data_IF_567951701947
#
_entry.id   IF_567951701947
#
_cell.length_a   1.000
_cell.length_b   1.000
_cell.length_c   1.000
_cell.angle_alpha   90.00
_cell.angle_beta   90.00
_cell.angle_gamma   90.00
#
_symmetry.space_group_name_H-M   'P 1'
#
loop_
_entity.id
_entity.type
_entity.pdbx_description
1 polymer ?
#
# COMPACT_ATOMS: atom_id res chain seq x y z
N UNK A 1 9.76 -20.08 13.39
CA UNK A 1 9.13 -18.64 12.95
C UNK A 1 9.31 -17.28 13.39
N UNK A 2 9.87 -16.43 12.05
CA UNK A 2 10.14 -14.97 12.91
C UNK A 2 9.00 -14.30 13.31
N UNK A 3 9.06 -13.66 14.57
CA UNK A 3 7.76 -12.95 15.16
C UNK A 3 8.42 -11.36 14.91
N UNK A 4 7.57 -10.72 15.05
CA UNK A 4 7.29 -9.16 14.69
C UNK A 4 6.62 -8.59 15.72
N UNK A 5 6.85 -7.55 15.85
CA UNK A 5 6.40 -7.02 16.82
C UNK A 5 4.79 -6.24 16.23
N UNK A 6 3.49 -6.04 17.16
CA UNK A 6 2.83 -5.81 16.21
C UNK A 6 2.08 -4.58 17.23
N UNK A 7 1.62 -3.67 16.78
CA UNK A 7 0.46 -2.44 17.39
C UNK A 7 -0.21 -2.48 17.05
N UNK A 8 -1.42 -1.65 17.61
CA UNK A 8 -3.04 -1.36 16.93
C UNK A 8 -2.89 0.15 17.24
N UNK A 9 -3.21 1.01 15.87
CA UNK A 9 -3.49 2.45 16.24
C UNK A 9 -4.51 3.05 15.54
N UNK A 10 -5.49 3.59 16.62
CA UNK A 10 -7.04 3.93 15.89
C UNK A 10 -7.28 5.36 16.60
N UNK A 11 -7.81 5.62 15.71
CA UNK A 11 -8.62 7.55 15.86
C UNK A 11 -9.97 7.06 16.32
N UNK A 12 -10.71 5.76 16.20
CA UNK A 12 -12.17 5.43 16.58
C UNK A 12 -11.69 4.39 17.22
N UNK A 13 -11.32 4.77 19.16
CA UNK A 13 -11.90 3.67 19.82
C UNK A 13 -12.91 3.06 20.38
N UNK A 14 -13.08 1.84 20.16
CA UNK A 14 -13.94 1.09 20.94
C UNK A 14 -13.68 -0.02 22.38
N UNK A 15 -14.97 -0.52 22.93
CA UNK A 15 -14.72 -1.44 23.76
C UNK A 15 -14.15 -2.90 22.76
N UNK A 16 -14.81 -3.34 21.17
CA UNK A 16 -14.56 -4.34 20.60
C UNK A 16 -12.54 -3.94 20.18
N UNK A 17 -12.10 -2.97 20.07
CA UNK A 17 -10.83 -2.73 19.67
C UNK A 17 -9.89 -3.13 20.95
N UNK A 18 -10.40 -3.00 22.20
CA UNK A 18 -9.85 -2.69 23.29
C UNK A 18 -9.92 -4.22 23.86
N UNK A 19 -11.32 -5.38 23.47
CA UNK A 19 -11.22 -6.65 24.12
C UNK A 19 -10.88 -6.80 22.74
N UNK A 20 -10.68 -7.09 21.66
CA UNK A 20 -9.74 -7.61 20.38
C UNK A 20 -8.09 -7.38 20.76
N UNK A 21 -7.11 -6.70 20.94
CA UNK A 21 -6.17 -6.01 21.34
C UNK A 21 -6.06 -7.15 22.60
N UNK A 22 -6.68 -6.90 24.13
CA UNK A 22 -6.36 -7.77 25.29
C UNK A 22 -6.27 -9.09 25.07
N UNK A 23 -7.15 -10.10 23.93
CA UNK A 23 -6.90 -11.12 23.66
C UNK A 23 -5.59 -11.18 22.93
N UNK A 24 -5.32 -10.41 22.14
CA UNK A 24 -3.80 -11.20 21.72
C UNK A 24 -2.50 -10.30 22.44
N UNK A 25 -2.80 -9.96 23.24
CA UNK A 25 -2.08 -9.07 24.30
C UNK A 25 -1.24 -7.80 22.95
N UNK A 26 -1.87 -6.92 22.27
CA UNK A 26 -1.54 -6.11 21.53
C UNK A 26 -1.22 -4.64 21.95
N UNK A 27 -0.35 -4.02 21.96
CA UNK A 27 -0.44 -2.31 22.75
C UNK A 27 -1.59 -1.78 21.31
N UNK A 28 -2.42 -0.39 22.40
CA UNK A 28 -3.42 0.11 21.80
C UNK A 28 -2.70 1.25 21.54
N UNK A 29 -2.84 1.88 20.48
CA UNK A 29 -2.76 3.83 20.63
C UNK A 29 -3.55 4.37 19.95
N UNK A 30 -4.11 5.20 20.77
CA UNK A 30 -5.32 6.31 20.60
C UNK A 30 -4.69 7.91 19.85
N UNK A 31 -5.29 7.94 18.86
CA UNK A 31 -4.78 9.23 17.92
C UNK A 31 -5.93 10.04 18.18
N UNK A 32 -5.90 11.39 18.70
CA UNK A 32 -6.91 12.19 19.10
C UNK A 32 -6.93 12.76 18.06
N UNK A 33 -8.38 13.53 17.66
CA UNK A 33 -8.77 14.15 15.91
C UNK A 33 -9.34 13.41 15.79
N UNK A 34 -9.97 14.09 14.35
CA UNK A 34 -10.82 13.71 13.01
C UNK A 34 -10.22 12.68 12.07
N UNK A 35 -10.88 11.30 12.69
CA UNK A 35 -10.39 9.90 11.45
C UNK A 35 -10.03 10.32 10.03
N UNK A 36 -8.99 10.61 9.95
CA UNK A 36 -8.67 10.40 8.29
C UNK A 36 -7.28 9.97 8.07
N UNK A 37 -7.20 9.44 6.94
CA UNK A 37 -6.25 8.19 6.19
C UNK A 37 -4.60 8.71 6.87
N UNK A 38 -4.04 9.98 6.68
CA UNK A 38 -3.14 10.65 6.10
C UNK A 38 -2.33 10.70 7.71
N UNK A 39 -3.40 11.02 8.33
CA UNK A 39 -3.10 11.58 10.23
C UNK A 39 -2.83 10.15 11.04
N UNK A 40 -3.89 8.98 10.49
CA UNK A 40 -3.92 7.74 11.12
C UNK A 40 -2.33 7.14 11.01
N UNK A 41 -2.52 6.83 9.60
CA UNK A 41 -1.06 5.96 8.70
C UNK A 41 0.02 6.70 9.17
N UNK A 42 0.35 8.15 9.19
CA UNK A 42 1.32 8.76 10.13
C UNK A 42 1.59 8.56 11.48
N UNK A 43 0.54 8.45 12.31
CA UNK A 43 0.55 8.03 13.32
C UNK A 43 0.86 6.51 14.02
N UNK A 44 0.64 5.60 13.14
CA UNK A 44 0.83 4.71 13.08
C UNK A 44 2.56 4.26 12.92
N UNK A 45 2.87 4.61 11.85
CA UNK A 45 3.89 5.11 11.52
C UNK A 45 5.54 5.28 12.38
N UNK A 46 4.65 6.63 12.78
CA UNK A 46 5.24 7.20 14.37
C UNK A 46 5.75 6.17 15.39
N UNK A 47 4.46 5.71 15.87
CA UNK A 47 4.21 4.71 17.49
C UNK A 47 4.98 3.35 16.75
N UNK A 48 5.60 3.23 15.54
CA UNK A 48 6.28 2.18 15.40
C UNK A 48 7.54 1.98 15.41
N UNK A 49 8.13 1.64 16.85
CA UNK A 49 9.70 1.85 17.13
C UNK A 49 10.35 1.31 16.23
N UNK A 50 10.33 0.21 15.30
CA UNK A 50 11.34 -0.83 14.46
C UNK A 50 11.58 0.16 13.05
N UNK A 51 12.84 -0.39 12.54
CA UNK A 51 13.55 -0.09 11.27
C UNK A 51 13.16 -0.19 10.13
N UNK A 52 12.03 -1.43 10.47
CA UNK A 52 11.19 -1.72 8.76
C UNK A 52 9.68 -1.93 9.88
N UNK A 53 8.87 -0.84 9.12
CA UNK A 53 7.46 -0.37 9.11
C UNK A 53 6.48 -0.94 8.06
N UNK A 54 5.69 -1.67 8.19
CA UNK A 54 4.53 -2.10 7.60
C UNK A 54 3.07 -1.85 8.21
N UNK A 55 2.54 -1.26 7.24
CA UNK A 55 1.09 -0.34 7.63
C UNK A 55 -0.05 -1.24 7.44
N UNK A 56 -0.46 -2.04 8.62
CA UNK A 56 -1.11 -3.00 8.49
C UNK A 56 -2.28 -2.95 7.89
N UNK A 57 -3.19 -3.42 7.13
CA UNK A 57 -4.39 -2.72 6.46
C UNK A 57 -5.53 -4.08 7.73
N UNK A 58 -6.15 -3.45 8.48
CA UNK A 58 -7.51 -4.46 9.43
C UNK A 58 -8.11 -5.51 8.78
N UNK A 59 -8.03 -5.70 7.47
CA UNK A 59 -9.11 -6.54 6.56
C UNK A 59 -8.54 -7.26 5.82
N UNK A 60 -7.13 -7.13 5.91
CA UNK A 60 -6.23 -8.11 5.08
C UNK A 60 -5.52 -8.96 6.03
N UNK A 61 -4.91 -10.32 5.17
CA UNK A 61 -4.42 -11.57 5.76
C UNK A 61 -2.68 -11.83 5.46
N UNK A 62 -1.55 -11.56 6.09
CA UNK A 62 -0.34 -11.82 5.53
C UNK A 62 0.18 -13.32 5.95
N UNK A 63 0.42 -13.44 4.96
CA UNK A 63 1.28 -15.23 4.83
C UNK A 63 2.57 -14.74 5.62
N UNK A 64 2.51 -16.36 6.38
CA UNK A 64 3.09 -16.98 7.32
C UNK A 64 4.46 -16.47 7.12
N UNK A 65 5.28 -16.61 5.83
CA UNK A 65 6.45 -16.40 5.42
C UNK A 65 6.66 -14.43 4.99
N UNK A 66 6.04 -13.53 5.26
CA UNK A 66 6.00 -11.89 4.88
C UNK A 66 7.32 -11.43 5.31
N UNK A 67 7.26 -11.70 6.93
CA UNK A 67 8.64 -11.27 7.20
C UNK A 67 9.95 -12.20 7.23
N UNK A 68 9.64 -13.17 6.81
CA UNK A 68 10.79 -13.68 6.59
C UNK A 68 11.86 -13.40 5.31
N UNK A 69 10.50 -13.11 4.09
CA UNK A 69 11.55 -12.45 3.33
C UNK A 69 11.62 -11.26 3.43
N UNK A 70 10.74 -10.15 3.67
CA UNK A 70 11.23 -8.79 4.10
C UNK A 70 12.76 -9.24 4.81
N UNK A 71 12.51 -10.17 5.50
CA UNK A 71 14.09 -9.95 6.73
C UNK A 71 15.35 -10.44 5.46
N UNK A 72 14.92 -11.12 4.36
CA UNK A 72 15.64 -11.42 3.87
C UNK A 72 16.03 -10.55 2.77
N UNK A 73 15.47 -9.90 2.08
CA UNK A 73 15.34 -8.49 1.43
C UNK A 73 16.14 -7.64 2.01
N UNK A 74 15.90 -7.36 3.41
CA UNK A 74 16.63 -5.93 4.00
C UNK A 74 18.14 -6.67 4.14
N UNK A 75 18.27 -7.40 4.72
CA UNK A 75 19.59 -8.03 4.75
C UNK A 75 20.58 -8.37 3.31
N UNK A 76 19.78 -8.54 2.26
CA UNK A 76 20.77 -8.49 1.45
C UNK A 76 20.76 -7.22 0.20
N UNK A 77 20.07 -6.02 0.85
CA UNK A 77 19.89 -5.09 -0.04
C UNK A 77 20.01 -4.11 1.09
N UNK A 78 21.09 -3.45 1.90
CA UNK A 78 21.76 -2.29 3.06
C UNK A 78 20.63 -0.99 2.33
N UNK A 79 21.08 -0.64 0.92
CA UNK A 79 20.27 0.60 0.51
C UNK A 79 18.41 0.35 0.19
N UNK A 80 17.43 -0.78 0.66
CA UNK A 80 16.47 -0.86 0.37
C UNK A 80 15.61 0.40 1.19
N UNK A 81 14.80 1.36 0.42
CA UNK A 81 13.81 2.02 1.30
C UNK A 81 13.01 1.60 1.39
N UNK A 82 12.08 0.48 -0.01
CA UNK A 82 10.98 0.00 0.63
C UNK A 82 11.06 -1.36 -0.39
N UNK A 83 10.30 -2.34 0.66
CA UNK A 83 9.76 -3.95 0.27
C UNK A 83 7.97 -3.54 0.03
N UNK A 84 8.11 -4.68 -1.28
CA UNK A 84 6.51 -5.35 -1.37
C UNK A 84 6.85 -6.08 -1.77
N UNK A 85 5.60 -7.34 -1.94
CA UNK A 85 5.23 -8.77 -2.22
C UNK A 85 3.84 -8.55 -3.43
N UNK A 86 4.27 -9.11 -4.31
CA UNK A 86 2.85 -9.94 -4.74
C UNK A 86 1.98 -10.09 -3.55
N UNK A 87 0.45 -10.47 -4.40
CA UNK A 87 -0.61 -10.67 -3.77
C UNK A 87 -1.83 -11.37 -4.51
N UNK A 88 -2.66 -11.80 -3.23
CA UNK A 88 -3.97 -12.57 -4.12
C UNK A 88 -5.23 -11.88 -3.49
N UNK A 89 -6.50 -11.72 -4.25
CA UNK A 89 -7.80 -11.11 -4.28
C UNK A 89 -8.36 -12.35 -3.59
N UNK A 90 -8.93 -11.99 -2.49
CA UNK A 90 -9.60 -12.42 -1.47
C UNK A 90 -11.27 -11.77 -1.86
N UNK A 91 -12.32 -12.67 -2.46
CA UNK A 91 -13.62 -12.19 -2.89
C UNK A 91 -14.83 -13.33 -2.37
N UNK A 92 -15.27 -12.46 -1.17
CA UNK A 92 -16.65 -13.90 -0.82
C UNK A 92 -15.75 -14.97 -0.51
N UNK A 93 -14.79 -15.04 0.13
CA UNK A 93 -14.10 -16.11 0.85
C UNK A 93 -13.13 -16.92 -0.24
N UNK A 94 -13.54 -16.67 -1.81
CA UNK A 94 -13.10 -17.25 -2.85
C UNK A 94 -11.71 -16.73 -3.33
N UNK A 95 -10.73 -17.54 -3.65
CA UNK A 95 -8.92 -16.81 -4.02
C UNK A 95 -9.15 -16.85 -5.66
N UNK A 96 -8.94 -15.61 -6.45
CA UNK A 96 -9.09 -14.33 -7.31
C UNK A 96 -7.46 -14.70 -7.38
N UNK A 97 -7.13 -15.61 -8.45
CA UNK A 97 -5.38 -15.75 -9.10
C UNK A 97 -5.46 -15.22 -10.57
N UNK A 98 -6.31 -14.87 -11.17
CA UNK A 98 -6.32 -15.27 -12.63
C UNK A 98 -7.08 -13.79 -13.00
N UNK A 99 -6.73 -12.48 -12.63
CA UNK A 99 -6.99 -11.64 -12.80
C UNK A 99 -6.92 -10.64 -13.91
N UNK A 100 -7.00 -10.30 -14.91
CA UNK A 100 -6.59 -9.42 -15.80
C UNK A 100 -5.69 -8.34 -15.42
N UNK A 101 -6.36 -7.66 -14.17
CA UNK A 101 -5.49 -6.25 -13.79
C UNK A 101 -4.45 -6.53 -13.01
N UNK A 102 -4.69 -7.48 -12.39
CA UNK A 102 -3.39 -8.32 -11.28
C UNK A 102 -2.66 -8.87 -12.46
N UNK A 103 -3.24 -9.17 -13.51
CA UNK A 103 -1.83 -9.48 -14.20
C UNK A 103 -0.98 -8.16 -15.23
N UNK A 104 -1.82 -7.36 -15.24
CA UNK A 104 -1.22 -6.09 -15.77
C UNK A 104 -0.37 -5.58 -14.77
N UNK A 105 -0.60 -5.71 -13.02
CA UNK A 105 -0.03 -4.79 -12.11
C UNK A 105 1.39 -5.77 -11.88
N UNK A 106 1.21 -7.10 -12.25
CA UNK A 106 2.53 -7.71 -12.12
C UNK A 106 3.51 -7.29 -13.39
N UNK A 107 3.16 -7.14 -14.58
CA UNK A 107 3.78 -6.80 -15.51
C UNK A 107 4.27 -5.60 -15.35
N UNK A 108 3.67 -4.48 -15.07
CA UNK A 108 4.47 -3.29 -14.45
C UNK A 108 5.41 -3.41 -13.00
N UNK A 109 4.95 -3.99 -12.36
CA UNK A 109 6.23 -3.90 -10.94
C UNK A 109 7.44 -5.22 -11.97
N UNK A 110 6.78 -5.88 -12.59
CA UNK A 110 8.11 -6.76 -13.00
C UNK A 110 9.76 -6.28 -13.39
N UNK A 111 9.78 -5.05 -13.42
CA UNK A 111 11.31 -4.72 -13.27
C UNK A 111 11.86 -3.86 -12.03
N UNK A 112 11.70 -4.13 -10.95
CA UNK A 112 11.47 -3.53 -9.94
C UNK A 112 11.68 -4.83 -9.24
N UNK A 113 11.95 -6.00 -9.78
CA UNK A 113 12.50 -7.69 -9.35
C UNK A 113 14.19 -7.92 -9.79
N UNK A 114 14.64 -6.74 -10.82
CA UNK A 114 16.01 -7.17 -11.27
C UNK A 114 16.95 -6.11 -9.98
N UNK A 115 17.84 -6.23 -9.14
CA UNK A 115 18.47 -5.86 -8.70
C UNK A 115 19.29 -4.65 -9.38
N UNK A 116 19.68 -4.78 -10.37
CA UNK A 116 20.58 -3.68 -11.34
C UNK A 116 19.91 -2.56 -11.75
N UNK A 117 18.80 -2.67 -11.77
CA UNK A 117 17.18 -1.46 -12.21
C UNK A 117 16.41 -0.91 -10.51
N UNK A 118 16.48 -1.66 -9.69
CA UNK A 118 15.42 -1.15 -9.07
C UNK A 118 15.75 -0.16 -7.72
N UNK A 119 17.01 0.48 -7.98
CA UNK A 119 17.39 1.81 -6.99
C UNK A 119 17.21 2.85 -8.41
N UNK A 120 16.84 2.58 -9.95
CA UNK A 120 16.69 3.72 -10.71
C UNK A 120 15.41 4.10 -10.35
N UNK A 121 15.23 5.95 -10.52
CA UNK A 121 14.26 6.54 -10.31
C UNK A 121 12.90 5.62 -11.03
N UNK A 122 13.61 5.67 -12.72
CA UNK A 122 12.08 5.26 -13.74
C UNK A 122 11.92 4.30 -13.54
N UNK A 123 12.78 3.51 -12.78
CA UNK A 123 12.24 1.95 -12.77
C UNK A 123 10.80 2.01 -11.97
N UNK A 124 11.10 2.67 -10.42
CA UNK A 124 10.88 2.73 -9.63
C UNK A 124 8.80 3.61 -9.59
N UNK A 125 8.95 4.39 -10.52
CA UNK A 125 7.82 4.76 -11.11
C UNK A 125 7.26 4.10 -12.28
N UNK A 126 7.61 3.13 -12.97
CA UNK A 126 6.88 2.37 -13.99
C UNK A 126 5.33 1.66 -13.64
N UNK A 127 5.33 1.25 -12.05
CA UNK A 127 4.31 0.27 -11.72
C UNK A 127 3.55 1.66 -11.19
N UNK A 128 3.77 3.02 -11.31
CA UNK A 128 3.06 4.02 -10.93
C UNK A 128 2.62 4.99 -12.04
N UNK A 129 2.77 4.68 -12.85
CA UNK A 129 2.48 5.56 -14.29
C UNK A 129 1.05 5.30 -15.04
N UNK A 130 0.92 3.93 -14.88
CA UNK A 130 -0.36 3.40 -15.57
C UNK A 130 -1.58 2.81 -14.63
N UNK A 131 -1.52 3.71 -13.25
CA UNK A 131 -1.99 3.87 -12.27
C UNK A 131 -1.48 2.76 -10.90
N UNK A 132 -1.43 2.94 -9.96
CA UNK A 132 -1.16 2.01 -8.56
C UNK A 132 -0.85 0.66 -8.95
N UNK A 133 0.30 -0.03 -8.93
CA UNK A 133 0.06 -1.31 -9.22
C UNK A 133 0.79 -2.14 -7.58
N UNK A 134 1.14 -1.02 -7.07
CA UNK A 134 2.03 -1.68 -6.16
C UNK A 134 0.75 -1.59 -4.81
N UNK A 135 0.58 -2.60 -3.99
CA UNK A 135 -0.32 -3.15 -3.28
C UNK A 135 -0.11 -2.25 -1.57
N UNK A 136 -0.41 -1.45 -1.15
CA UNK A 136 -0.53 -0.82 -0.08
C UNK A 136 0.13 -1.62 1.20
N UNK A 137 -1.24 -2.52 1.22
CA UNK A 137 -0.28 -3.40 2.83
C UNK A 137 0.21 -4.24 2.61
N UNK A 138 0.47 -4.32 1.33
CA UNK A 138 1.78 -5.73 0.80
C UNK A 138 3.41 -4.89 1.22
N UNK A 139 3.18 -3.55 1.18
CA UNK A 139 4.81 -2.78 1.69
C UNK A 139 5.33 -2.04 2.87
N UNK A 140 6.06 -2.74 2.97
CA UNK A 140 6.80 -2.33 4.32
C UNK A 140 7.97 -1.25 3.65
N UNK A 141 7.77 -0.16 4.68
CA UNK A 141 9.16 1.18 4.93
C UNK A 141 10.02 0.82 5.82
N UNK A 142 11.44 1.63 4.82
CA UNK A 142 12.38 1.73 5.76
C UNK A 142 12.68 2.57 6.63
N UNK A 143 11.99 3.11 8.03
CA UNK A 143 11.85 4.22 9.08
C UNK A 143 12.98 4.76 8.95
N UNK A 144 14.17 4.40 9.53
CA UNK A 144 15.34 4.69 9.44
C UNK A 144 15.73 5.90 8.41
N UNK A 145 15.68 5.78 6.93
CA UNK A 145 16.42 6.03 6.02
C UNK A 145 15.02 7.10 5.51
N UNK A 146 13.83 6.85 5.63
CA UNK A 146 13.06 7.75 5.09
C UNK A 146 12.25 8.99 6.09
N UNK A 147 12.82 8.73 7.52
CA UNK A 147 12.14 9.75 8.43
C UNK A 147 10.97 9.97 8.33
N UNK A 148 10.37 11.12 9.09
CA UNK A 148 9.14 11.21 9.36
C UNK A 148 8.48 12.35 9.02
N UNK A 149 7.32 13.01 8.57
CA UNK A 149 6.41 11.91 8.23
C UNK A 149 6.10 11.40 6.99
N UNK A 150 5.44 10.35 7.32
CA UNK A 150 6.05 9.20 5.66
C UNK A 150 5.25 9.92 4.60
N UNK A 151 3.70 9.84 5.01
CA UNK A 151 2.97 10.32 3.95
C UNK A 151 2.65 11.61 4.34
N UNK A 152 2.59 12.80 2.87
CA UNK A 152 3.03 13.85 2.92
C UNK A 152 1.54 14.76 2.42
N UNK A 153 1.02 14.85 1.59
CA UNK A 153 -0.02 14.84 0.71
C UNK A 153 -1.57 14.25 1.35
N UNK A 154 -2.42 15.15 0.91
CA UNK A 154 -4.08 14.74 1.68
C UNK A 154 -4.64 14.46 0.93
N UNK A 155 -4.72 13.04 0.44
CA UNK A 155 -5.66 11.99 -0.47
C UNK A 155 -6.64 10.99 0.22
N UNK A 156 -7.47 11.48 -0.07
CA UNK A 156 -8.26 9.79 0.82
C UNK A 156 -8.49 8.65 0.28
N UNK A 157 -8.14 8.59 -1.59
CA UNK A 157 -8.09 7.36 -1.90
C UNK A 157 -6.17 7.14 -2.68
N UNK A 158 -6.10 7.95 -3.34
CA UNK A 158 -4.29 8.06 -3.98
C UNK A 158 -3.32 8.07 -2.44
N UNK A 159 -3.64 8.36 -1.47
CA UNK A 159 -2.49 8.78 -0.47
C UNK A 159 -1.09 8.10 -0.84
N UNK A 160 -1.15 6.44 -0.86
CA UNK A 160 -0.35 5.07 -1.24
C UNK A 160 0.30 5.60 -2.68
N UNK A 161 -0.71 6.22 -3.60
CA UNK A 161 0.00 5.87 -5.09
C UNK A 161 1.03 7.47 -5.21
N UNK A 162 0.53 8.66 -4.47
CA UNK A 162 1.50 9.82 -4.18
C UNK A 162 2.64 9.68 -3.18
N UNK A 163 2.85 9.08 -2.18
CA UNK A 163 3.41 8.72 -1.03
C UNK A 163 4.57 7.59 -2.16
N UNK A 164 4.50 6.95 -2.96
CA UNK A 164 5.13 6.05 -3.58
C UNK A 164 5.99 6.27 -4.59
N UNK A 165 5.30 7.77 -5.13
CA UNK A 165 5.77 8.61 -6.28
C UNK A 165 6.39 9.94 -5.66
N UNK A 166 6.65 10.19 -4.20
CA UNK A 166 7.58 10.82 -3.62
C UNK A 166 9.13 10.13 -3.23
N UNK A 167 8.65 8.82 -2.55
CA UNK A 167 9.88 7.64 -1.98
C UNK A 167 10.52 7.12 -3.78
N UNK A 168 10.00 6.99 -4.70
CA UNK A 168 10.54 6.47 -6.05
C UNK A 168 11.86 7.74 -6.35
N UNK A 169 11.65 9.23 -6.16
CA UNK A 169 12.60 10.01 -6.44
C UNK A 169 13.55 9.73 -4.69
N UNK A 170 13.44 9.51 -4.50
CA UNK A 170 14.60 8.99 -3.13
C UNK A 170 15.58 8.40 -3.30
N UNK A 171 16.63 8.13 -2.93
CA UNK A 171 17.79 7.18 -2.96
C UNK A 171 17.59 6.03 -2.25
N UNK A 172 17.87 4.66 -3.05
CA UNK A 172 17.76 3.30 -2.15
C UNK A 172 16.64 2.80 -3.13
N UNK A 173 16.47 1.53 -2.81
CA UNK A 173 15.65 0.17 -3.86
C UNK A 173 14.37 0.58 -3.41
N UNK A 174 13.37 0.18 -4.23
CA UNK A 174 11.93 -0.63 -4.12
C UNK A 174 12.88 -2.14 -4.26
N UNK A 175 11.98 -2.93 -3.80
CA UNK A 175 12.52 -4.51 -3.45
C UNK A 175 11.19 -4.91 -3.53
N UNK A 176 10.55 -5.87 -4.88
CA UNK A 176 9.63 -6.57 -5.20
C UNK A 176 9.70 -7.99 -5.12
N UNK A 177 9.34 -8.56 -4.15
CA UNK A 177 9.49 -10.06 -4.32
C UNK A 177 7.87 -10.54 -5.05
N UNK A 178 8.02 -11.99 -6.40
CA UNK A 178 7.05 -12.00 -7.04
C UNK A 178 6.07 -13.42 -6.07
N UNK A 179 6.31 -13.89 -5.02
CA UNK A 179 5.78 -14.15 -4.16
C UNK A 179 4.80 -13.82 -3.33
N UNK A 180 3.15 -14.01 -3.50
CA UNK A 180 1.98 -13.91 -2.80
C UNK A 180 2.31 -13.69 -1.41
N UNK A 181 2.35 -12.80 -1.07
CA UNK A 181 2.37 -12.73 0.70
C UNK A 181 1.65 -11.93 1.30
N UNK A 182 0.22 -11.34 0.65
CA UNK A 182 -0.58 -10.72 1.38
C UNK A 182 -1.81 -11.59 0.72
N UNK A 183 -3.10 -11.64 1.21
CA UNK A 183 -4.37 -11.89 0.98
C UNK A 183 -5.35 -10.82 1.13
N UNK A 184 -5.25 -9.97 -0.04
CA UNK A 184 -6.07 -8.71 -0.05
C UNK A 184 -7.41 -8.98 -0.09
N UNK A 185 -8.37 -8.60 0.66
CA UNK A 185 -9.57 -8.94 1.02
C UNK A 185 -10.60 -7.73 0.74
N UNK A 186 -11.66 -7.87 -0.73
CA UNK A 186 -13.07 -7.35 -1.15
C UNK A 186 -13.90 -7.84 -0.45
N UNK A 187 -14.47 -6.17 -0.21
CA UNK A 187 -15.48 -6.13 0.81
C UNK A 187 -16.04 -4.95 0.29
N UNK A 188 -17.94 -5.19 0.44
CA UNK A 188 -18.54 -4.08 0.47
C UNK A 188 -18.53 -2.47 1.58
N UNK A 189 -17.73 -2.34 2.76
CA UNK A 189 -17.23 -2.36 4.00
C UNK A 189 -16.31 -1.33 3.55
N UNK A 190 -15.17 -1.42 2.04
CA UNK A 190 -14.20 -1.17 2.22
C UNK A 190 -13.90 0.56 1.69
N UNK A 191 -12.97 1.46 1.99
CA UNK A 191 -12.99 2.76 1.89
C UNK A 191 -13.02 3.29 0.10
N UNK A 192 -12.22 2.30 -0.79
CA UNK A 192 -12.34 2.16 -1.95
C UNK A 192 -13.59 2.27 -2.86
N UNK A 193 -14.69 1.25 -1.65
CA UNK A 193 -16.41 1.84 -2.70
C UNK A 193 -16.24 2.86 -2.31
N UNK A 194 -16.89 3.51 -0.87
CA UNK A 194 -16.77 4.93 -0.12
C UNK A 194 -16.79 5.93 -1.58
N UNK A 195 -15.38 5.78 -2.04
CA UNK A 195 -14.52 6.94 -2.95
C UNK A 195 -14.61 6.88 -4.00
N UNK A 196 -15.24 5.79 -4.55
CA UNK A 196 -16.18 5.69 -6.33
C UNK A 196 -17.24 6.49 -5.65
N UNK A 197 -18.38 6.50 -4.71
CA UNK A 197 -19.13 6.70 -4.72
C UNK A 197 -19.04 8.20 -4.40
N UNK A 198 -18.39 8.66 -3.57
CA UNK A 198 -18.20 10.16 -3.48
C UNK A 198 -17.54 10.73 -4.79
N UNK A 199 -17.20 10.14 -5.47
CA UNK A 199 -16.35 11.19 -6.97
C UNK A 199 -15.00 11.12 -6.80
N UNK A 200 -14.27 10.91 -5.17
CA UNK A 200 -13.20 11.24 -5.04
C UNK A 200 -11.61 10.46 -5.60
N UNK A 201 -12.44 9.25 -5.80
CA UNK A 201 -11.08 8.43 -6.80
C UNK A 201 -10.91 8.82 -7.89
N UNK A 202 -12.01 9.05 -8.93
CA UNK A 202 -11.86 9.29 -10.00
C UNK A 202 -10.76 10.90 -10.31
N UNK A 203 -11.39 11.63 -9.61
CA UNK A 203 -10.64 12.77 -8.86
C UNK A 203 -9.01 13.14 -8.82
N UNK A 204 -8.90 12.22 -7.70
CA UNK A 204 -7.24 11.73 -7.39
C UNK A 204 -6.67 11.09 -8.12
N UNK A 205 -7.23 9.80 -9.40
CA UNK A 205 -6.70 9.32 -9.97
C UNK A 205 -6.01 9.95 -11.23
N UNK A 206 -7.14 10.99 -11.38
CA UNK A 206 -7.18 12.10 -12.83
C UNK A 206 -5.58 12.93 -12.73
N UNK A 207 -5.67 13.72 -11.27
CA UNK A 207 -4.95 14.20 -10.73
C UNK A 207 -3.47 13.51 -10.81
N UNK A 208 -3.47 11.74 -10.12
CA UNK A 208 -1.73 10.90 -10.47
C UNK A 208 -1.55 11.27 -12.07
N UNK A 209 -2.39 10.81 -12.60
CA UNK A 209 -2.10 10.75 -14.13
C UNK A 209 -1.33 12.13 -14.99
N UNK A 210 -2.14 13.34 -14.14
CA UNK A 210 -1.76 14.30 -14.63
C UNK A 210 0.15 14.39 -14.46
N UNK A 211 0.26 13.51 -12.94
CA UNK A 211 1.98 14.06 -13.05
C UNK A 211 2.53 12.95 -13.66
N UNK A 212 2.20 12.53 -14.50
CA UNK A 212 3.20 11.40 -15.65
C UNK A 212 2.89 12.10 -17.35
N UNK A 213 1.47 12.75 -17.19
CA UNK A 213 0.99 12.42 -18.84
C UNK A 213 0.00 14.07 -19.09
N UNK A 214 0.46 14.16 -20.22
CA UNK A 214 -0.54 15.30 -20.57
C UNK A 214 -2.17 15.00 -21.01
N UNK A 215 -2.72 15.80 -20.77
CA UNK A 215 -4.38 15.68 -20.62
C UNK A 215 -4.86 15.12 -21.84
N UNK A 216 -4.55 14.73 -22.54
CA UNK A 216 -5.12 14.36 -24.07
C UNK A 216 -4.74 12.72 -23.64
N UNK A 217 -3.82 12.26 -23.07
CA UNK A 217 -3.58 11.22 -22.82
C UNK A 217 -4.07 10.60 -21.03
N UNK A 218 -4.22 11.34 -20.47
CA UNK A 218 -4.74 11.50 -18.97
C UNK A 218 -6.54 10.87 -19.59
N UNK A 219 -6.87 11.73 -20.08
CA UNK A 219 -7.95 11.00 -20.56
C UNK A 219 -8.62 9.88 -21.38
N UNK A 220 -7.35 9.27 -21.91
CA UNK A 220 -7.40 7.86 -22.76
C UNK A 220 -7.16 7.07 -21.75
N UNK A 221 -6.13 7.11 -20.57
CA UNK A 221 -6.25 6.17 -19.25
C UNK A 221 -7.28 6.04 -18.59
N UNK A 222 -8.09 7.18 -18.64
CA UNK A 222 -9.41 7.26 -17.76
C UNK A 222 -10.53 6.29 -17.59
N UNK A 223 -10.62 6.10 -19.59
CA UNK A 223 -11.75 5.41 -20.32
C UNK A 223 -11.74 4.11 -19.74
N UNK A 224 -10.98 3.29 -19.36
CA UNK A 224 -10.97 2.16 -18.31
C UNK A 224 -11.56 2.04 -16.95
N UNK A 225 -11.17 2.79 -16.47
CA UNK A 225 -11.35 3.05 -14.93
C UNK A 225 -12.59 3.55 -14.80
N UNK A 226 -13.39 4.61 -15.65
CA UNK A 226 -14.38 5.41 -15.17
C UNK A 226 -15.45 3.70 -15.75
N UNK A 227 -15.21 3.02 -16.76
CA UNK A 227 -16.39 1.87 -16.72
C UNK A 227 -16.53 0.64 -15.86
N UNK A 228 -14.72 0.60 -15.40
CA UNK A 228 -14.95 0.15 -13.92
C UNK A 228 -15.70 0.09 -12.42
N UNK A 229 -15.54 1.76 -12.33
CA UNK A 229 -16.43 2.60 -11.20
C UNK A 229 -17.72 2.17 -11.97
N UNK A 230 -18.49 2.23 -13.09
CA UNK A 230 -20.01 2.15 -13.12
C UNK A 230 -20.41 1.04 -13.01
N UNK A 231 -19.23 -0.46 -12.39
CA UNK A 231 -20.28 -1.37 -11.78
C UNK A 231 -20.16 -1.33 -10.57
N UNK A 232 -20.28 -0.64 -9.58
CA UNK A 232 -19.86 -0.29 -8.24
C UNK A 232 -21.30 0.43 -7.95
N UNK A 233 -21.62 1.71 -8.70
CA UNK A 233 -23.18 2.47 -9.03
C UNK A 233 -24.32 0.82 -9.17
#
# INVERSE_FOLDING_TARGET
RTKSPVILCTSTPSPYIDGLAGRYGIPVFVRNGASNMRDDWNFAYHMADGELVTIAHQDDVYHKDYVTELLRAYRRYPDMIMFTSDYVIVKNGALITGDKMLLVKRLLRLPLRFPALNDRVWVKKLPLMFGNSICCPASTYRKDRLGEPLFLEDYKFALDWANLLALAERDGRFICVERPLLYYRVHDGATTKQCIVNNDRAREEEEMFRRFWPEAVVKLLMIPYRTAYDEYQ
#
